data_IF_137506353917
#
_entry.id   IF_137506353917
#
_cell.length_a   1.000
_cell.length_b   1.000
_cell.length_c   1.000
_cell.angle_alpha   90.00
_cell.angle_beta   90.00
_cell.angle_gamma   90.00
#
_symmetry.space_group_name_H-M   'P 1'
#
loop_
_entity.id
_entity.type
_entity.pdbx_description
1 polymer ?
#
# COMPACT_ATOMS: atom_id res chain seq x y z
N UNK A 1 -30.79 10.11 26.82
CA UNK A 1 -29.95 11.11 27.25
C UNK A 1 -29.44 12.00 25.55
N UNK A 2 -30.40 13.19 25.45
CA UNK A 2 -30.09 13.94 24.41
C UNK A 2 -29.20 14.56 24.39
N UNK A 3 -27.73 14.43 24.42
CA UNK A 3 -26.75 15.39 24.01
C UNK A 3 -27.42 16.53 23.07
N UNK A 4 -26.47 17.67 23.52
CA UNK A 4 -26.92 19.24 22.14
C UNK A 4 -26.67 18.88 20.72
N UNK A 5 -25.60 17.94 20.89
CA UNK A 5 -24.31 17.91 19.84
C UNK A 5 -24.43 16.18 18.81
N UNK A 6 -24.69 16.44 17.83
CA UNK A 6 -24.90 14.78 17.34
C UNK A 6 -24.01 13.98 17.26
N UNK A 7 -23.57 12.74 17.44
CA UNK A 7 -22.47 11.41 17.32
C UNK A 7 -21.58 12.27 16.41
N UNK A 8 -21.99 11.98 15.27
CA UNK A 8 -20.99 12.48 13.81
C UNK A 8 -20.10 13.79 14.22
N UNK A 9 -21.00 15.13 14.48
CA UNK A 9 -20.26 16.31 15.27
C UNK A 9 -19.25 15.98 15.84
N UNK A 10 -19.55 15.64 17.25
CA UNK A 10 -18.36 15.15 18.37
C UNK A 10 -16.83 13.94 17.77
N UNK A 11 -17.44 13.16 17.02
CA UNK A 11 -16.45 12.33 16.52
C UNK A 11 -15.50 12.95 15.55
N UNK A 12 -16.02 14.08 14.59
CA UNK A 12 -15.29 15.00 13.55
C UNK A 12 -14.35 16.03 14.78
N UNK A 13 -14.38 16.46 15.79
CA UNK A 13 -14.21 17.62 16.88
C UNK A 13 -12.82 16.14 17.62
N UNK A 14 -13.51 15.42 18.21
CA UNK A 14 -12.37 14.48 18.66
C UNK A 14 -11.27 14.42 17.80
N UNK A 15 -11.47 13.99 16.53
CA UNK A 15 -10.27 13.76 15.43
C UNK A 15 -9.10 14.56 15.13
N UNK A 16 -10.08 16.02 15.40
CA UNK A 16 -9.67 17.41 14.92
C UNK A 16 -8.66 17.68 16.52
N UNK A 17 -9.41 17.30 17.81
CA UNK A 17 -8.58 17.42 18.82
C UNK A 17 -7.37 16.81 18.73
N UNK A 18 -7.18 15.69 18.71
CA UNK A 18 -5.77 14.44 18.44
C UNK A 18 -5.26 14.97 17.33
N UNK A 19 -5.13 15.75 16.16
CA UNK A 19 -4.41 15.99 15.21
C UNK A 19 -3.75 17.49 15.86
N UNK A 20 -3.98 17.80 16.80
CA UNK A 20 -3.61 19.29 17.24
C UNK A 20 -2.16 19.25 18.45
N UNK A 21 -2.46 17.61 18.91
CA UNK A 21 -1.50 16.74 19.85
C UNK A 21 0.01 17.05 18.96
N UNK A 22 1.13 17.36 19.74
CA UNK A 22 2.25 17.30 19.48
C UNK A 22 2.27 16.03 18.88
N UNK A 23 3.27 15.48 18.08
CA UNK A 23 3.83 14.06 17.58
C UNK A 23 4.53 13.45 18.59
N UNK A 24 3.71 12.39 18.91
CA UNK A 24 4.73 11.45 19.88
C UNK A 24 3.59 10.03 20.27
N UNK A 25 4.12 9.61 21.14
CA UNK A 25 3.25 8.28 21.56
C UNK A 25 1.49 8.15 22.30
N UNK A 26 1.98 9.25 22.87
CA UNK A 26 0.56 9.92 23.04
C UNK A 26 -1.13 10.29 21.95
N UNK A 27 -0.22 11.20 20.43
CA UNK A 27 -1.26 11.52 19.33
C UNK A 27 -1.34 10.07 18.83
N UNK A 28 -0.50 8.80 18.53
CA UNK A 28 -0.67 7.61 17.91
C UNK A 28 -1.42 6.56 18.96
N UNK A 29 -1.51 7.00 20.33
CA UNK A 29 -2.38 6.23 20.93
C UNK A 29 -3.58 6.55 20.85
N UNK A 30 -3.83 8.09 20.89
CA UNK A 30 -5.15 8.64 20.58
C UNK A 30 -6.07 8.02 19.35
N UNK A 31 -5.12 8.32 18.18
CA UNK A 31 -5.45 8.11 16.64
C UNK A 31 -5.88 6.57 16.94
N UNK A 32 -4.95 5.83 17.37
CA UNK A 32 -5.85 3.74 17.16
C UNK A 32 -7.01 3.90 18.07
N UNK A 33 -6.60 4.67 19.11
CA UNK A 33 -8.29 4.56 19.87
C UNK A 33 -9.39 5.20 19.43
N UNK A 34 -9.49 6.06 18.53
CA UNK A 34 -10.36 6.79 17.87
C UNK A 34 -10.71 6.25 16.90
N UNK A 35 -9.57 5.21 16.06
CA UNK A 35 -9.74 4.18 14.78
C UNK A 35 -10.76 3.30 15.45
N UNK A 36 -10.09 2.62 16.25
CA UNK A 36 -11.23 1.54 16.91
C UNK A 36 -12.07 1.38 16.88
N UNK A 37 -12.56 2.74 17.69
CA UNK A 37 -13.94 3.33 17.58
C UNK A 37 -14.62 3.95 16.80
N UNK A 38 -14.42 4.40 16.05
CA UNK A 38 -14.58 4.77 14.47
C UNK A 38 -14.85 2.95 13.57
N UNK A 39 -14.09 2.28 13.74
CA UNK A 39 -14.65 1.31 12.54
C UNK A 39 -15.77 0.74 13.08
N UNK A 40 -16.04 0.29 14.63
CA UNK A 40 -17.28 -0.05 14.96
C UNK A 40 -18.61 0.86 14.72
N UNK A 41 -18.19 1.98 15.35
CA UNK A 41 -19.64 2.84 15.24
C UNK A 41 -19.19 4.19 14.47
N UNK A 42 -18.49 4.45 13.84
CA UNK A 42 -18.14 5.42 12.98
C UNK A 42 -18.73 6.05 11.63
N UNK A 43 -19.29 6.87 11.14
CA UNK A 43 -20.43 7.09 9.62
C UNK A 43 -18.84 7.02 8.70
N UNK A 44 -19.42 7.17 7.66
CA UNK A 44 -18.31 7.63 6.49
C UNK A 44 -17.64 8.61 6.51
N UNK A 45 -18.54 9.92 6.98
CA UNK A 45 -17.86 11.05 6.65
C UNK A 45 -16.95 11.48 7.75
N UNK A 46 -16.87 10.92 8.80
CA UNK A 46 -15.98 10.81 10.39
C UNK A 46 -14.88 9.56 10.15
N UNK A 47 -14.99 8.38 9.37
CA UNK A 47 -14.33 7.76 9.25
C UNK A 47 -12.85 8.61 7.75
N UNK A 48 -13.81 9.04 6.92
CA UNK A 48 -12.79 9.64 5.87
C UNK A 48 -12.01 11.24 6.51
N UNK A 49 -12.80 11.62 7.61
CA UNK A 49 -11.82 12.98 8.22
C UNK A 49 -10.92 12.18 8.83
N UNK A 50 -11.00 11.25 9.44
CA UNK A 50 -9.88 10.34 10.43
C UNK A 50 -8.44 9.81 9.77
N UNK A 51 -9.04 9.40 8.47
CA UNK A 51 -7.92 8.87 7.23
C UNK A 51 -7.07 9.98 6.77
N UNK A 52 -7.73 11.30 6.47
CA UNK A 52 -7.29 12.74 6.54
C UNK A 52 -6.32 13.09 7.22
N UNK A 53 -6.65 12.70 9.11
CA UNK A 53 -5.28 13.53 10.04
C UNK A 53 -4.60 12.57 10.00
N UNK A 54 -5.14 10.63 9.99
CA UNK A 54 -3.93 9.84 9.86
C UNK A 54 -2.97 10.01 8.92
N UNK A 55 -3.51 9.93 7.74
CA UNK A 55 -2.69 10.56 6.65
C UNK A 55 -1.70 11.37 6.84
N UNK A 56 -2.16 12.53 7.87
CA UNK A 56 -1.05 14.14 7.51
C UNK A 56 0.03 13.31 8.64
N UNK A 57 0.27 12.34 9.35
CA UNK A 57 1.17 11.86 10.64
C UNK A 57 2.35 11.43 9.98
N UNK A 58 3.32 11.32 10.65
CA UNK A 58 4.82 10.79 10.48
C UNK A 58 4.20 9.10 10.06
N UNK A 59 3.81 8.83 10.86
CA UNK A 59 3.49 6.84 10.22
C UNK A 59 2.29 6.72 9.08
N UNK A 60 1.28 7.88 9.33
CA UNK A 60 0.70 7.87 7.99
C UNK A 60 1.54 7.64 6.60
N UNK A 61 2.50 8.50 6.74
CA UNK A 61 3.21 9.47 5.38
C UNK A 61 3.77 7.81 5.18
N UNK A 62 4.30 7.12 5.98
CA UNK A 62 5.52 5.79 5.83
C UNK A 62 4.91 4.84 5.48
N UNK A 63 3.22 4.78 6.10
CA UNK A 63 2.75 3.46 5.52
C UNK A 63 2.43 3.66 4.04
N UNK A 64 1.75 4.90 3.70
CA UNK A 64 1.49 4.75 2.47
C UNK A 64 2.73 5.13 1.45
N UNK A 65 3.90 5.53 2.12
CA UNK A 65 5.06 5.71 1.11
C UNK A 65 5.32 3.76 0.83
N UNK A 66 5.34 3.25 2.07
CA UNK A 66 5.61 1.93 1.44
C UNK A 66 4.31 1.18 0.50
N UNK A 67 3.09 1.66 1.18
CA UNK A 67 2.59 0.95 -0.63
C UNK A 67 2.29 1.19 -1.72
N UNK A 68 3.20 2.84 -1.63
CA UNK A 68 3.26 2.96 -3.06
C UNK A 68 4.70 2.31 -3.43
N UNK A 69 5.28 1.84 -2.69
CA UNK A 69 6.45 1.13 -3.25
C UNK A 69 6.00 -0.19 -4.01
N UNK A 70 5.22 -0.97 -3.00
CA UNK A 70 4.73 -2.17 -3.16
C UNK A 70 4.13 -2.38 -4.30
N UNK A 71 2.96 -1.56 -4.79
CA UNK A 71 1.62 -0.67 -5.82
C UNK A 71 2.92 -1.23 -7.03
N UNK A 72 3.92 -0.32 -6.20
CA UNK A 72 4.90 -0.21 -7.82
C UNK A 72 5.72 -1.48 -8.21
N UNK A 73 5.95 -2.28 -7.41
CA UNK A 73 6.81 -3.55 -7.85
C UNK A 73 5.63 -4.61 -7.72
N UNK A 74 4.91 -4.99 -7.20
CA UNK A 74 3.19 -5.62 -8.14
C UNK A 74 3.25 -5.21 -9.56
N UNK A 75 3.36 -3.81 -9.51
CA UNK A 75 3.04 -3.46 -11.41
C UNK A 75 4.05 -3.99 -12.12
N UNK A 76 5.52 -3.61 -11.75
CA UNK A 76 6.30 -4.13 -12.43
C UNK A 76 6.65 -5.40 -12.38
N UNK A 77 6.10 -6.10 -11.45
CA UNK A 77 6.19 -7.65 -12.21
C UNK A 77 5.04 -8.72 -12.73
N UNK A 78 3.51 -7.82 -12.56
CA UNK A 78 2.78 -8.23 -13.31
C UNK A 78 2.76 -7.72 -14.79
N UNK A 79 3.40 -6.82 -15.28
CA UNK A 79 3.62 -6.37 -16.18
C UNK A 79 4.48 -7.23 -17.36
N UNK A 80 5.79 -7.54 -16.23
CA UNK A 80 6.92 -8.60 -16.38
C UNK A 80 6.83 -9.41 -17.15
N UNK A 81 5.52 -9.78 -16.46
CA UNK A 81 5.36 -11.67 -16.79
C UNK A 81 4.16 -11.95 -17.68
N UNK A 82 3.47 -10.76 -17.79
CA UNK A 82 2.60 -10.48 -19.08
C UNK A 82 3.10 -10.59 -20.29
N UNK A 83 4.49 -9.59 -20.41
CA UNK A 83 5.08 -9.44 -21.77
C UNK A 83 6.06 -11.24 -21.69
N UNK A 84 6.48 -11.22 -20.83
CA UNK A 84 7.25 -12.61 -20.74
C UNK A 84 5.78 -14.08 -21.72
N UNK A 85 4.88 -14.05 -21.02
CA UNK A 85 3.87 -14.81 -21.33
C UNK A 85 3.17 -14.65 -23.16
N UNK A 86 3.68 -13.39 -23.50
CA UNK A 86 3.16 -12.82 -24.53
C UNK A 86 3.91 -13.44 -25.67
N UNK A 87 5.78 -13.46 -25.42
CA UNK A 87 6.62 -13.77 -26.07
C UNK A 87 6.93 -15.12 -25.86
N UNK A 88 6.91 -15.76 -24.87
CA UNK A 88 7.01 -17.17 -24.76
C UNK A 88 6.26 -18.23 -24.91
N UNK A 89 4.70 -17.59 -24.58
CA UNK A 89 3.85 -18.24 -25.30
C UNK A 89 3.12 -19.62 -23.55
N UNK A 90 4.51 -19.97 -23.11
CA UNK A 90 4.55 -21.00 -21.94
C UNK A 90 5.18 -20.22 -20.92
N UNK A 91 5.36 -20.19 -19.92
CA UNK A 91 6.25 -19.89 -18.75
C UNK A 91 5.98 -21.40 -17.61
N UNK A 92 7.25 -22.13 -17.36
CA UNK A 92 7.35 -22.98 -16.33
C UNK A 92 6.83 -22.38 -14.72
N UNK A 93 5.85 -22.46 -14.35
CA UNK A 93 5.10 -22.10 -12.88
C UNK A 93 6.47 -21.92 -11.81
N UNK A 94 7.85 -22.70 -11.55
CA UNK A 94 9.02 -22.12 -11.09
C UNK A 94 9.50 -21.32 -11.23
N UNK A 95 9.26 -20.90 -12.94
CA UNK A 95 10.20 -19.62 -13.39
C UNK A 95 9.03 -18.26 -12.84
N UNK A 96 7.77 -18.44 -12.86
CA UNK A 96 7.16 -17.17 -12.19
C UNK A 96 7.26 -16.89 -10.72
N UNK A 97 7.90 -18.34 -10.19
CA UNK A 97 7.64 -17.83 -8.26
C UNK A 97 9.00 -17.62 -8.44
N UNK A 98 10.31 -17.77 -8.83
CA UNK A 98 11.51 -17.16 -8.60
C UNK A 98 11.57 -15.58 -9.46
N UNK A 99 10.54 -15.21 -10.21
CA UNK A 99 10.28 -13.47 -10.40
C UNK A 99 9.74 -12.91 -9.64
N UNK A 100 8.80 -13.35 -8.80
CA UNK A 100 7.81 -12.83 -8.06
C UNK A 100 9.06 -12.71 -6.85
N UNK A 101 10.10 -13.35 -6.34
CA UNK A 101 11.37 -13.13 -5.32
C UNK A 101 12.50 -12.26 -5.45
N UNK A 102 11.96 -11.58 -7.03
CA UNK A 102 13.32 -10.79 -7.48
C UNK A 102 13.61 -9.47 -6.81
N UNK A 103 14.62 -8.81 -7.22
CA UNK A 103 14.81 -7.20 -6.68
C UNK A 103 14.41 -6.58 -7.72
N UNK A 104 13.70 -5.28 -7.59
CA UNK A 104 13.25 -4.46 -8.75
C UNK A 104 14.37 -4.37 -9.41
N UNK A 105 15.40 -4.24 -9.05
CA UNK A 105 16.67 -3.44 -10.50
C UNK A 105 16.83 -5.21 -11.13
N UNK A 106 16.61 -5.82 -11.10
CA UNK A 106 16.41 -7.31 -11.76
C UNK A 106 15.49 -7.55 -12.15
N UNK A 107 14.12 -7.52 -12.11
CA UNK A 107 12.72 -6.89 -12.75
C UNK A 107 12.91 -6.08 -14.03
N UNK A 108 13.89 -4.83 -13.68
CA UNK A 108 14.02 -3.90 -14.52
C UNK A 108 14.98 -4.36 -15.84
N UNK A 109 15.98 -5.06 -15.55
CA UNK A 109 16.99 -5.64 -16.37
C UNK A 109 16.39 -6.32 -17.34
N UNK A 110 15.69 -7.45 -16.72
CA UNK A 110 14.99 -8.77 -17.61
C UNK A 110 14.32 -7.86 -18.56
N UNK A 111 13.13 -7.10 -17.77
CA UNK A 111 12.32 -5.79 -18.90
C UNK A 111 12.77 -5.03 -19.88
N UNK A 112 14.25 -4.92 -19.74
CA UNK A 112 14.95 -4.19 -21.09
C UNK A 112 15.57 -5.29 -21.81
N UNK A 113 16.02 -6.35 -21.99
CA UNK A 113 16.48 -7.49 -22.62
C UNK A 113 15.43 -8.74 -22.77
N UNK A 114 14.64 -8.26 -22.88
CA UNK A 114 13.55 -9.27 -23.21
C UNK A 114 12.81 -9.38 -24.29
N UNK A 115 13.35 -8.75 -24.93
CA UNK A 115 12.92 -8.72 -26.58
C UNK A 115 14.18 -9.23 -27.19
N UNK A 116 15.52 -8.78 -26.87
CA UNK A 116 16.73 -9.71 -27.12
C UNK A 116 16.43 -11.00 -26.87
N UNK A 117 15.76 -11.62 -26.00
CA UNK A 117 16.07 -12.75 -25.39
C UNK A 117 15.63 -13.83 -26.87
N UNK A 118 15.85 -15.01 -26.84
CA UNK A 118 15.73 -16.19 -28.08
C UNK A 118 14.55 -17.03 -27.16
N UNK A 119 14.83 -17.71 -26.48
CA UNK A 119 14.58 -18.86 -25.76
C UNK A 119 13.92 -18.18 -24.51
N UNK A 120 13.36 -19.06 -23.87
CA UNK A 120 13.11 -18.86 -22.43
C UNK A 120 14.26 -19.41 -21.49
N UNK A 121 15.03 -20.11 -21.85
CA UNK A 121 16.27 -20.40 -21.01
C UNK A 121 16.73 -19.24 -20.84
N UNK A 122 17.14 -18.25 -22.07
CA UNK A 122 17.54 -16.91 -21.64
C UNK A 122 17.27 -15.84 -20.02
N UNK A 123 16.09 -16.25 -19.61
CA UNK A 123 15.68 -16.00 -18.56
C UNK A 123 16.35 -16.83 -17.15
N UNK A 124 17.35 -17.65 -17.26
CA UNK A 124 17.65 -18.47 -16.11
C UNK A 124 18.77 -18.16 -15.78
N UNK A 125 19.44 -16.70 -16.14
CA UNK A 125 20.93 -15.68 -15.59
C UNK A 125 20.14 -14.93 -15.03
N UNK A 126 19.09 -15.10 -15.02
CA UNK A 126 18.18 -14.02 -13.91
C UNK A 126 17.83 -14.51 -12.59
N UNK A 127 17.38 -16.00 -12.75
CA UNK A 127 16.50 -16.64 -11.88
C UNK A 127 17.00 -17.76 -10.66
#
# INVERSE_FOLDING_TARGET
MNSKEDKSTRAIKSIELASKIKENDNKLHCLSLLYALLEKFGDYNSKKKFKEVFSMTEIGKMIREEGLQEGKLEGKYEILVKQLIKKFKKIPEEYLKKIKTLSPDVIDIIALEIFDMKDIKDLEKYL
#
